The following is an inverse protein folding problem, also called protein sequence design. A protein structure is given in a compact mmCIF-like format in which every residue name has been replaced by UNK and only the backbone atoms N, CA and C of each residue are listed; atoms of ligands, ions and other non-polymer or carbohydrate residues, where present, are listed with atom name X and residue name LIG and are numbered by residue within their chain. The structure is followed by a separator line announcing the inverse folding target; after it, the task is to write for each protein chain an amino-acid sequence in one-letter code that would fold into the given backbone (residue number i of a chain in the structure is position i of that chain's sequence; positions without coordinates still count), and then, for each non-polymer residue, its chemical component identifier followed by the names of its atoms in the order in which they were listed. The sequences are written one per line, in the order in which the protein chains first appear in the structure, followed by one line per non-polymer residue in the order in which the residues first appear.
data_IF_524045126608
#
_entry.id   IF_524045126608
#
_cell.length_a   1.000
_cell.length_b   1.000
_cell.length_c   1.000
_cell.angle_alpha   90.00
_cell.angle_beta   90.00
_cell.angle_gamma   90.00
#
_symmetry.space_group_name_H-M   'P 1'
#
loop_
_entity.id
_entity.type
_entity.pdbx_description
1 polymer ?
#
# COMPACT_ATOMS: atom_id res chain seq x y z
N UNK A 1 -0.90 -23.08 15.65
CA UNK A 1 -0.57 -22.76 14.24
C UNK A 1 -1.02 -21.20 14.07
N UNK A 2 0.33 -20.38 13.79
CA UNK A 2 -0.76 -19.17 13.33
C UNK A 2 -1.00 -18.87 12.04
N UNK A 3 -2.22 -17.81 11.57
CA UNK A 3 -1.94 -17.75 10.82
C UNK A 3 -1.14 -17.18 9.59
N UNK A 4 -0.83 -17.31 8.05
CA UNK A 4 -0.06 -16.83 7.44
C UNK A 4 -0.33 -14.86 7.31
N UNK A 5 0.88 -14.26 7.64
CA UNK A 5 0.07 -12.92 7.75
C UNK A 5 0.72 -11.68 6.12
N UNK A 6 -0.29 -11.42 5.90
CA UNK A 6 -0.29 -10.79 4.45
C UNK A 6 -0.32 -9.20 4.62
N UNK A 7 0.73 -8.37 4.53
CA UNK A 7 0.86 -7.27 4.34
C UNK A 7 0.16 -6.71 2.77
N UNK A 8 -0.84 -6.18 2.43
CA UNK A 8 -1.43 -5.66 1.52
C UNK A 8 -1.03 -3.94 1.36
N UNK A 9 -0.19 -3.54 0.08
CA UNK A 9 -0.08 -2.05 0.72
C UNK A 9 -1.06 -1.68 -1.24
N UNK A 10 -1.78 -0.72 -0.49
CA UNK A 10 -2.57 0.04 -1.86
C UNK A 10 -2.95 1.46 -1.88
N UNK A 11 -2.19 1.82 -2.99
CA UNK A 11 -2.08 2.95 -3.31
C UNK A 11 -2.98 3.60 -4.12
N UNK A 12 -4.30 4.26 -3.91
CA UNK A 12 -5.17 4.96 -5.08
C UNK A 12 -4.64 6.24 -5.26
N UNK A 13 -4.72 6.93 -6.84
CA UNK A 13 -3.72 8.00 -6.67
C UNK A 13 -5.28 8.83 -7.53
N UNK A 14 -5.68 7.77 -8.41
CA UNK A 14 -7.15 8.55 -9.19
C UNK A 14 -8.02 7.34 -9.49
N UNK A 15 -9.14 7.88 -9.12
CA UNK A 15 -10.18 6.35 -9.52
C UNK A 15 -10.64 5.93 -8.02
N UNK A 16 -11.56 4.60 -8.43
CA UNK A 16 -11.41 4.21 -7.22
C UNK A 16 -11.26 2.45 -7.44
N UNK A 17 -10.91 1.67 -9.21
CA UNK A 17 -10.81 0.88 -9.59
C UNK A 17 -9.99 -0.19 -8.85
N UNK A 18 -8.98 0.88 -8.41
CA UNK A 18 -7.64 -0.03 -7.65
C UNK A 18 -8.15 -0.84 -6.16
N UNK A 19 -8.73 0.01 -5.74
CA UNK A 19 -9.54 -0.06 -4.31
C UNK A 19 -11.05 -1.54 -4.44
N UNK A 20 -11.47 -1.42 -5.51
CA UNK A 20 -13.08 -2.39 -5.70
C UNK A 20 -12.05 -3.91 -5.66
N UNK A 21 -10.58 -3.72 -6.50
CA UNK A 21 -9.79 -4.84 -6.76
C UNK A 21 -9.42 -5.35 -5.74
N UNK A 22 -8.67 -4.72 -4.68
CA UNK A 22 -8.18 -4.95 -3.76
C UNK A 22 -9.13 -5.14 -2.32
N UNK A 23 -9.76 -5.06 -2.45
CA UNK A 23 -11.08 -4.52 -1.79
C UNK A 23 -11.22 -6.71 -2.11
N UNK A 24 -11.83 -7.13 -2.89
CA UNK A 24 -12.10 -7.93 -3.10
C UNK A 24 -10.73 -9.31 -3.14
N UNK A 25 -9.98 -9.19 -3.39
CA UNK A 25 -8.56 -9.56 -3.22
C UNK A 25 -8.45 -9.86 -1.18
N UNK A 26 -8.57 -8.43 -0.15
CA UNK A 26 -8.32 -9.01 0.50
C UNK A 26 -9.42 -9.63 1.70
N UNK A 27 -10.56 -9.58 1.37
CA UNK A 27 -11.79 -10.47 1.46
C UNK A 27 -11.68 -12.15 1.14
N UNK A 28 -11.15 -12.49 0.05
CA UNK A 28 -10.60 -13.67 -0.35
C UNK A 28 -9.96 -13.75 0.47
N UNK A 29 -8.95 -13.20 0.56
CA UNK A 29 -7.86 -13.92 1.85
C UNK A 29 -8.11 -13.73 3.53
N UNK A 30 -9.11 -13.07 3.46
CA UNK A 30 -9.58 -13.43 4.93
C UNK A 30 -10.85 -14.61 5.24
N UNK A 31 -11.41 -14.42 3.92
CA UNK A 31 -12.08 -16.16 3.84
C UNK A 31 -11.06 -17.27 3.75
N UNK A 32 -9.96 -17.24 3.69
CA UNK A 32 -8.88 -18.06 3.65
C UNK A 32 -8.41 -18.79 4.60
N UNK A 33 -8.62 -17.38 5.55
CA UNK A 33 -8.09 -18.21 7.07
C UNK A 33 -6.79 -16.90 7.18
N UNK A 34 -6.48 -16.24 5.94
CA UNK A 34 -5.11 -15.04 6.11
C UNK A 34 -5.35 -14.23 7.38
N UNK A 35 -4.19 -14.02 7.66
CA UNK A 35 -4.55 -12.53 8.69
C UNK A 35 -3.90 -11.47 7.78
N UNK A 36 -4.73 -10.32 7.25
CA UNK A 36 -4.66 -9.06 6.24
C UNK A 36 -4.45 -8.03 6.93
N UNK A 37 -3.34 -7.95 6.62
CA UNK A 37 -3.41 -6.17 6.76
C UNK A 37 -3.35 -5.13 5.79
N UNK A 38 -4.02 -4.24 5.53
CA UNK A 38 -4.39 -3.41 4.53
C UNK A 38 -3.23 -2.33 4.75
N UNK A 39 -2.56 -1.89 3.95
CA UNK A 39 -1.68 -0.74 4.38
C UNK A 39 -2.54 0.75 3.09
N UNK A 40 -3.06 1.30 3.74
CA UNK A 40 -3.76 2.12 2.25
C UNK A 40 -3.58 4.09 2.59
N UNK A 41 -2.75 4.47 1.51
CA UNK A 41 -2.46 5.49 1.05
C UNK A 41 -2.81 6.84 0.92
N UNK A 42 -4.55 6.53 0.10
CA UNK A 42 -5.16 7.66 -0.52
C UNK A 42 -6.46 8.08 0.57
N UNK A 43 -6.88 9.26 -0.19
CA UNK A 43 -8.18 9.18 0.37
C UNK A 43 -9.33 8.16 1.04
N UNK A 44 -9.22 8.75 2.07
CA UNK A 44 -10.41 7.24 2.37
C UNK A 44 -11.52 7.12 1.35
N UNK A 45 -11.69 5.84 1.57
CA UNK A 45 -13.27 5.14 0.74
C UNK A 45 -14.00 4.47 1.50
N UNK A 46 -15.14 4.66 1.96
CA UNK A 46 -16.13 4.36 2.85
C UNK A 46 -16.46 2.33 2.25
N UNK A 47 -16.22 1.93 3.49
CA UNK A 47 -16.56 0.69 3.72
C UNK A 47 -15.08 -0.12 3.19
N UNK A 48 -14.67 0.21 2.90
CA UNK A 48 -12.85 0.06 2.00
C UNK A 48 -12.15 -0.49 3.68
N UNK A 49 -10.96 -1.50 3.55
CA UNK A 49 -11.62 -3.07 2.61
C UNK A 49 -12.48 -3.51 3.37
N UNK A 50 -13.19 -3.40 4.28
CA UNK A 50 -14.45 -4.29 4.60
C UNK A 50 -13.79 -4.92 5.85
N UNK A 51 -14.82 -6.03 6.51
CA UNK A 51 -14.32 -6.39 7.71
C UNK A 51 -13.65 -7.38 7.85
N UNK A 52 -13.07 -7.84 9.01
CA UNK A 52 -11.72 -8.90 8.93
C UNK A 52 -10.93 -8.34 8.89
N UNK A 53 -10.40 -6.93 7.92
CA UNK A 53 -9.35 -6.69 7.31
C UNK A 53 -9.00 -6.04 8.88
N UNK A 54 -7.38 -5.56 9.21
CA UNK A 54 -6.75 -4.82 10.00
C UNK A 54 -6.25 -3.47 8.64
N UNK A 55 -6.40 -2.43 9.23
CA UNK A 55 -6.03 -1.46 8.27
C UNK A 55 -4.96 -0.29 8.76
N UNK A 56 -4.17 -0.06 8.03
CA UNK A 56 -3.47 1.06 8.92
C UNK A 56 -3.59 1.74 7.60
N UNK A 57 -3.60 3.19 8.09
CA UNK A 57 -3.93 4.23 6.92
C UNK A 57 -2.72 5.39 7.31
N UNK A 58 -1.84 5.60 6.09
CA UNK A 58 -0.85 6.33 6.12
C UNK A 58 -1.25 7.95 5.56
N UNK A 59 -0.40 8.91 5.88
CA UNK A 59 -1.24 10.15 5.36
C UNK A 59 -1.51 9.98 4.19
N UNK A 60 -2.84 10.64 3.96
CA UNK A 60 -3.42 10.63 2.29
C UNK A 60 -2.45 10.92 1.65
N UNK A 61 -2.12 10.24 -0.08
CA UNK A 61 -1.78 11.43 -1.40
C UNK A 61 -2.64 10.93 -2.12
N UNK A 62 -2.41 12.22 -2.98
CA UNK A 62 -3.48 12.19 -4.27
C UNK A 62 -2.27 12.70 -5.88
N UNK A 63 -2.71 12.32 -6.39
CA UNK A 63 -1.91 12.93 -7.92
C UNK A 63 -2.56 14.21 -8.05
N UNK A 64 -1.24 15.53 -8.33
CA UNK A 64 -1.67 16.50 -8.55
C UNK A 64 -0.43 17.00 -9.68
N UNK A 65 -0.57 18.15 -10.68
CA UNK A 65 0.46 18.60 -11.34
C UNK A 65 0.78 20.15 -9.95
N UNK A 66 0.60 20.29 -8.98
CA UNK A 66 1.54 21.22 -8.38
C UNK A 66 2.53 20.33 -7.36
N UNK A 67 3.91 21.04 -8.08
CA UNK A 67 5.39 20.71 -7.47
C UNK A 67 5.70 19.92 -8.06
N UNK A 68 6.89 19.20 -6.99
CA UNK A 68 7.49 18.56 -8.21
C UNK A 68 7.56 16.78 -8.20
N UNK A 69 7.03 16.23 -6.67
CA UNK A 69 6.79 14.89 -6.44
C UNK A 69 5.66 14.66 -7.05
N UNK A 70 5.03 15.23 -7.90
CA UNK A 70 3.60 14.94 -8.50
C UNK A 70 2.24 14.40 -7.74
N UNK A 71 2.71 14.53 -6.28
CA UNK A 71 1.52 14.16 -5.00
C UNK A 71 0.94 15.61 -4.77
N UNK A 72 -0.29 15.66 -3.70
CA UNK A 72 -0.74 16.41 -3.34
C UNK A 72 -1.13 16.19 -1.82
N UNK A 73 -1.24 16.82 -0.48
CA UNK A 73 -2.09 16.07 0.31
C UNK A 73 -3.50 16.19 0.71
N UNK A 74 -4.09 15.76 1.82
CA UNK A 74 -5.20 15.76 1.92
C UNK A 74 -5.90 17.33 1.26
N UNK A 75 -5.21 17.95 1.71
CA UNK A 75 -5.82 19.40 2.10
C UNK A 75 -5.32 20.00 0.14
N UNK A 76 -5.07 19.16 -0.61
CA UNK A 76 -4.81 19.64 -2.02
C UNK A 76 -3.43 20.50 -2.10
N UNK A 77 -2.10 20.48 -1.27
CA UNK A 77 -1.19 21.27 -0.92
C UNK A 77 -0.15 20.37 -1.64
N UNK A 78 0.94 21.06 -2.22
CA UNK A 78 1.72 20.13 -2.94
C UNK A 78 2.51 19.00 -1.63
N UNK A 79 2.85 17.96 -1.71
CA UNK A 79 3.50 17.09 -1.06
C UNK A 79 4.89 17.55 -0.90
N UNK A 80 5.32 17.82 0.24
CA UNK A 80 6.76 18.00 0.20
C UNK A 80 7.75 16.54 0.65
N UNK A 81 8.89 17.36 0.87
CA UNK A 81 10.03 15.94 1.10
C UNK A 81 9.83 15.61 2.89
N UNK A 82 9.43 16.62 3.39
CA UNK A 82 9.36 16.22 4.89
C UNK A 82 7.84 15.58 5.19
N UNK A 83 6.79 15.80 4.10
CA UNK A 83 5.84 14.95 4.59
C UNK A 83 5.43 13.30 3.85
N UNK A 84 6.45 13.42 2.52
CA UNK A 84 6.95 12.11 2.08
C UNK A 84 7.70 11.32 3.00
N UNK A 85 8.57 11.85 3.45
CA UNK A 85 9.61 10.93 4.53
C UNK A 85 8.85 10.25 5.63
N UNK A 86 8.16 11.76 6.19
CA UNK A 86 7.52 10.86 7.74
C UNK A 86 6.54 9.59 6.97
N UNK A 87 5.49 10.16 5.65
CA UNK A 87 4.79 9.20 5.29
C UNK A 87 5.72 7.31 4.84
N UNK A 88 7.31 7.72 4.27
CA UNK A 88 7.90 6.14 4.27
C UNK A 88 8.35 5.70 5.29
N UNK A 89 8.98 6.86 6.64
CA UNK A 89 9.25 6.08 8.05
C UNK A 89 8.10 5.44 8.66
N UNK A 90 6.73 5.74 8.45
CA UNK A 90 5.88 5.27 8.99
C UNK A 90 5.53 3.81 8.38
N UNK A 91 5.68 3.86 7.04
CA UNK A 91 5.32 2.45 5.88
C UNK A 91 6.33 1.76 6.63
N UNK A 92 7.53 2.03 6.68
CA UNK A 92 8.92 0.99 7.29
C UNK A 92 8.44 0.44 8.31
N UNK A 93 7.94 1.63 9.44
CA UNK A 93 8.15 1.20 10.79
C UNK A 93 6.90 -0.12 10.73
N UNK A 94 5.83 0.01 9.82
CA UNK A 94 4.37 -0.78 10.36
C UNK A 94 4.84 -1.91 9.21
N UNK A 95 5.48 -1.62 8.15
CA UNK A 95 6.33 -3.38 8.01
C UNK A 95 7.19 -4.01 8.92
N UNK A 96 7.92 -3.76 9.89
CA UNK A 96 8.86 -4.19 10.99
C UNK A 96 8.01 -4.81 11.96
N UNK A 97 6.79 -3.88 12.48
CA UNK A 97 6.12 -4.31 13.44
C UNK A 97 5.37 -5.33 13.09
N UNK A 98 4.49 -5.66 11.92
CA UNK A 98 3.45 -6.45 11.16
C UNK A 98 4.29 -7.81 11.07
N UNK A 99 5.93 -7.96 11.01
CA UNK A 99 6.48 -9.04 10.33
C UNK A 99 5.79 -9.99 9.77
N UNK A 100 5.13 -9.43 8.24
CA UNK A 100 4.48 -10.44 7.40
C UNK A 100 5.39 -11.57 6.71
N UNK A 101 4.42 -12.86 6.03
CA UNK A 101 5.21 -13.45 5.76
C UNK A 101 4.79 -13.59 4.22
N UNK A 102 4.10 -12.73 4.03
CA UNK A 102 3.87 -12.54 2.36
C UNK A 102 3.36 -10.23 2.21
N UNK A 103 4.03 -10.11 1.15
CA UNK A 103 4.05 -8.64 0.86
C UNK A 103 3.31 -8.86 -0.56
N UNK A 104 1.69 -8.16 -0.65
CA UNK A 104 1.17 -7.92 -2.30
C UNK A 104 1.61 -6.09 -2.47
N UNK A 105 1.84 -5.82 -2.87
CA UNK A 105 1.95 -4.60 -3.50
C UNK A 105 0.75 -4.18 -4.75
N UNK A 106 0.21 -3.15 -4.54
CA UNK A 106 -1.17 -3.08 -5.52
C UNK A 106 -0.57 -2.32 -6.59
N UNK A 107 -0.29 -2.51 -8.13
CA UNK A 107 -0.07 -1.72 -9.23
C UNK A 107 1.78 -1.62 -9.30
N UNK A 108 2.39 -1.72 -8.23
CA UNK A 108 4.03 -1.90 -8.59
C UNK A 108 4.19 -2.87 -9.29
N UNK A 109 5.68 -2.59 -10.11
CA UNK A 109 6.37 -1.26 -10.39
C UNK A 109 5.47 -0.74 -11.40
N UNK A 110 4.37 -1.26 -11.92
CA UNK A 110 4.25 -0.65 -13.21
C UNK A 110 3.51 0.82 -13.42
N UNK A 111 2.42 0.99 -12.14
CA UNK A 111 1.82 2.33 -12.61
C UNK A 111 1.96 3.33 -11.51
N UNK A 112 2.79 3.21 -10.65
CA UNK A 112 2.94 4.54 -9.99
C UNK A 112 4.43 4.77 -9.33
N UNK A 113 4.83 5.58 -10.28
CA UNK A 113 6.58 6.61 -10.61
C UNK A 113 6.18 7.14 -9.02
N UNK A 114 5.38 8.16 -8.93
CA UNK A 114 5.25 9.03 -7.93
C UNK A 114 5.90 8.32 -6.71
N UNK A 115 5.46 7.14 -6.65
CA UNK A 115 5.36 6.32 -5.42
C UNK A 115 6.82 5.49 -4.74
N UNK A 116 7.42 5.85 -5.99
CA UNK A 116 8.89 5.21 -5.52
C UNK A 116 9.67 6.17 -4.69
N UNK A 117 9.57 6.75 -3.42
CA UNK A 117 10.27 7.44 -2.41
C UNK A 117 9.92 6.60 -1.49
N UNK A 118 9.04 5.63 -1.48
CA UNK A 118 8.57 4.82 -0.47
C UNK A 118 8.47 3.55 -0.36
N UNK A 119 8.46 2.48 -2.15
CA UNK A 119 7.70 1.67 -2.34
C UNK A 119 9.22 1.14 -2.36
N UNK A 120 10.67 1.82 -3.31
CA UNK A 120 11.79 1.36 -3.31
C UNK A 120 12.69 1.04 -1.85
N UNK A 121 12.37 1.90 -0.96
CA UNK A 121 12.89 1.47 0.38
C UNK A 121 12.06 0.54 1.17
N UNK A 122 10.56 -0.14 0.52
CA UNK A 122 9.83 -1.02 1.26
C UNK A 122 10.57 -2.28 0.85
N UNK A 123 10.84 -2.36 -0.43
CA UNK A 123 11.29 -3.55 -1.42
C UNK A 123 12.95 -3.57 -0.53
N UNK A 124 13.48 -2.68 -0.53
CA UNK A 124 14.76 -2.73 0.30
C UNK A 124 14.85 -3.50 1.67
N UNK A 125 13.73 -2.89 2.16
CA UNK A 125 13.39 -3.96 4.07
C UNK A 125 12.94 -5.28 3.45
N UNK A 126 12.05 -5.84 2.80
CA UNK A 126 12.14 -6.70 2.42
C UNK A 126 13.20 -7.83 2.02
N UNK A 127 13.96 -7.24 1.54
CA UNK A 127 15.00 -8.17 1.00
C UNK A 127 15.70 -8.18 2.10
N UNK A 128 16.01 -7.69 3.43
CA UNK A 128 16.57 -7.07 4.15
C UNK A 128 16.33 -8.33 5.22
N UNK A 129 14.89 -8.33 5.56
CA UNK A 129 14.55 -8.81 6.35
C UNK A 129 14.14 -10.33 6.98
N UNK A 130 14.33 -11.13 7.92
CA UNK A 130 14.98 -12.24 8.08
C UNK A 130 13.68 -13.53 9.36
N UNK A 131 12.81 -13.82 8.43
CA UNK A 131 12.77 -14.74 7.24
C UNK A 131 12.62 -13.56 6.12
N UNK A 132 13.24 -13.59 5.00
CA UNK A 132 12.49 -12.56 4.11
C UNK A 132 10.99 -13.31 3.62
N UNK A 133 9.71 -12.11 3.98
CA UNK A 133 8.86 -12.82 3.25
C UNK A 133 8.60 -12.65 1.49
N UNK A 134 7.86 -13.65 1.27
CA UNK A 134 7.40 -13.52 -0.30
C UNK A 134 6.38 -11.76 -0.94
N UNK A 135 7.31 -11.35 -2.19
CA UNK A 135 6.46 -10.81 -2.87
C UNK A 135 5.90 -10.80 -3.85
N UNK A 136 4.58 -10.07 -3.77
CA UNK A 136 4.07 -10.10 -4.91
C UNK A 136 3.30 -9.27 -5.72
N UNK A 137 3.21 -8.89 -6.98
CA UNK A 137 2.68 -7.30 -7.07
C UNK A 137 1.46 -7.99 -8.02
N UNK A 138 0.42 -7.26 -7.51
CA UNK A 138 -1.12 -7.08 -7.94
C UNK A 138 -1.05 -6.38 -9.62
N UNK A 139 -1.25 -7.06 -10.56
CA UNK A 139 -1.35 -6.03 -11.67
C UNK A 139 -2.60 -5.88 -12.12
N UNK A 140 -3.42 -5.11 -13.16
CA UNK A 140 -4.19 -5.07 -13.65
C UNK A 140 -3.60 -5.73 -15.19
N UNK A 141 -5.20 -6.63 -15.29
CA UNK A 141 -4.74 -7.11 -17.14
C UNK A 141 -4.77 -5.28 -17.83
N UNK A 142 -3.79 -5.17 -18.62
CA UNK A 142 -3.42 -4.32 -19.44
C UNK A 142 -3.60 -4.24 -20.93
N UNK A 143 -4.16 -5.31 -21.21
CA UNK A 143 -4.16 -5.49 -22.60
C UNK A 143 -4.95 -4.20 -23.37
N UNK A 144 -4.59 -4.24 -23.63
CA UNK A 144 -5.33 -3.20 -24.21
C UNK A 144 -5.72 -2.88 -24.78
#
# INVERSE_FOLDING_TARGET
MTAPRIFFYVQHLLGIGHIARASRIANALVKDGFDVTVVTGGLPVPGFPGEGVKTIELPPVVASNIGFSGLADADGQAAGEEFLSRRRDLLLKTFEEEKPDVVIVEAFPFGRRQMRFELLPLLDAIERANPRPKLLSSVRDILQ
#
